data_IF_642820201669
#
_entry.id   IF_642820201669
#
_cell.length_a   1.000
_cell.length_b   1.000
_cell.length_c   1.000
_cell.angle_alpha   90.00
_cell.angle_beta   90.00
_cell.angle_gamma   90.00
#
_symmetry.space_group_name_H-M   'P 1'
#
loop_
_entity.id
_entity.type
_entity.pdbx_description
1 polymer ?
#
# COMPACT_ATOMS: atom_id res chain seq x y z
N UNK A 1 11.89 11.62 2.22
CA UNK A 1 12.03 10.87 2.64
C UNK A 1 12.96 11.61 3.75
N UNK A 2 12.84 12.10 4.95
CA UNK A 2 13.59 12.35 5.96
C UNK A 2 14.03 11.56 6.61
N UNK A 3 15.16 11.60 7.22
CA UNK A 3 16.36 10.64 8.17
C UNK A 3 16.24 11.28 9.45
N UNK A 4 15.77 11.03 10.30
CA UNK A 4 15.84 11.78 11.93
C UNK A 4 16.66 10.84 12.70
N UNK A 5 18.17 11.55 12.86
CA UNK A 5 19.15 11.06 13.80
C UNK A 5 19.35 11.64 14.73
N UNK A 6 18.98 10.39 15.80
CA UNK A 6 19.21 10.68 17.13
C UNK A 6 20.06 9.97 18.15
N UNK A 7 21.24 10.45 18.52
CA UNK A 7 22.32 10.77 18.99
C UNK A 7 23.48 11.48 19.91
N UNK A 8 24.49 11.07 19.82
CA UNK A 8 25.49 12.04 20.15
C UNK A 8 25.59 12.57 19.12
N UNK A 9 26.43 13.92 19.70
CA UNK A 9 25.80 15.05 18.43
C UNK A 9 27.12 15.22 17.52
N UNK A 10 28.28 14.56 17.72
CA UNK A 10 29.09 14.51 16.73
C UNK A 10 28.58 13.00 15.82
N UNK A 11 28.53 12.17 16.34
CA UNK A 11 27.90 10.46 15.68
C UNK A 11 26.91 11.07 14.29
N UNK A 12 25.53 11.76 15.15
CA UNK A 12 25.11 11.86 14.22
C UNK A 12 25.40 12.86 13.21
N UNK A 13 26.21 14.07 13.45
CA UNK A 13 26.61 14.84 12.41
C UNK A 13 27.15 14.01 11.16
N UNK A 14 28.02 12.96 11.77
CA UNK A 14 29.02 12.63 11.00
C UNK A 14 27.97 11.00 10.14
N UNK A 15 26.84 10.73 10.71
CA UNK A 15 25.76 9.75 9.61
C UNK A 15 25.05 10.99 8.98
N UNK A 16 24.40 11.58 9.18
CA UNK A 16 24.10 12.99 8.75
C UNK A 16 24.62 13.51 7.25
N UNK A 17 25.91 13.84 7.43
CA UNK A 17 27.09 14.23 6.04
C UNK A 17 27.11 12.84 5.21
N UNK A 18 27.14 11.78 5.77
CA UNK A 18 27.57 10.40 4.56
C UNK A 18 25.73 10.00 4.09
N UNK A 19 25.09 10.32 4.65
CA UNK A 19 23.47 10.49 4.25
C UNK A 19 23.38 11.30 3.12
N UNK A 20 23.66 12.52 3.11
CA UNK A 20 23.44 13.26 2.49
C UNK A 20 24.46 13.77 0.94
N UNK A 21 25.15 13.06 1.49
CA UNK A 21 26.07 13.04 0.28
C UNK A 21 25.89 11.90 -0.43
N UNK A 22 26.02 10.53 0.28
CA UNK A 22 25.71 9.39 -0.58
C UNK A 22 24.53 8.90 -0.80
N UNK A 23 23.41 9.74 -0.31
CA UNK A 23 22.14 9.44 -0.88
C UNK A 23 21.05 10.77 -1.16
N UNK A 24 21.98 11.96 -1.16
CA UNK A 24 20.41 12.96 -1.41
C UNK A 24 19.76 12.58 -0.89
N UNK A 25 20.05 12.50 0.47
CA UNK A 25 18.19 12.17 1.11
C UNK A 25 18.69 13.60 2.29
N UNK A 26 17.40 14.10 2.48
CA UNK A 26 17.18 15.01 3.60
C UNK A 26 17.32 14.64 5.26
N UNK A 27 18.25 14.91 5.86
CA UNK A 27 18.72 14.59 7.19
C UNK A 27 17.83 15.42 8.52
N UNK A 28 17.86 15.07 9.37
CA UNK A 28 17.30 15.75 10.62
C UNK A 28 17.76 15.24 12.10
N UNK A 29 18.32 16.34 12.14
CA UNK A 29 19.80 15.90 13.81
C UNK A 29 19.03 16.38 14.66
N UNK A 30 19.26 15.30 15.82
CA UNK A 30 18.40 15.86 16.76
C UNK A 30 18.20 15.40 18.32
N UNK A 31 18.70 15.86 19.46
CA UNK A 31 19.13 14.92 20.78
C UNK A 31 18.48 14.08 21.46
N UNK A 32 18.05 13.40 22.38
CA UNK A 32 17.02 12.63 22.93
C UNK A 32 16.21 14.08 23.55
N UNK A 33 17.19 14.82 24.55
CA UNK A 33 16.22 15.82 25.33
C UNK A 33 15.32 16.31 24.37
N UNK A 34 16.15 16.94 22.63
CA UNK A 34 15.47 17.66 22.21
C UNK A 34 13.74 17.23 21.59
N UNK A 35 13.26 16.11 21.54
CA UNK A 35 12.50 15.14 20.70
C UNK A 35 11.28 15.02 22.02
N UNK A 36 11.78 15.25 23.34
CA UNK A 36 10.38 15.60 24.30
C UNK A 36 9.71 16.92 24.14
N UNK A 37 10.92 17.90 23.74
CA UNK A 37 10.60 18.92 23.63
C UNK A 37 10.28 20.20 22.77
N UNK A 38 10.87 19.53 21.55
CA UNK A 38 10.74 19.97 20.25
C UNK A 38 9.89 19.08 19.41
N UNK A 39 9.06 19.37 18.06
CA UNK A 39 8.23 19.41 17.36
C UNK A 39 9.68 18.44 16.18
N UNK A 40 9.19 16.73 15.88
CA UNK A 40 10.28 16.47 15.09
C UNK A 40 10.15 16.96 13.89
N UNK A 41 10.75 17.27 12.91
CA UNK A 41 10.52 17.77 11.24
C UNK A 41 9.39 17.26 10.74
N UNK A 42 8.97 18.47 9.85
CA UNK A 42 7.19 18.62 9.98
C UNK A 42 6.77 17.96 8.65
N UNK A 43 8.27 16.82 8.14
CA UNK A 43 7.86 16.23 6.43
C UNK A 43 6.97 14.96 6.73
N UNK A 44 6.25 14.94 6.20
CA UNK A 44 5.15 13.60 6.02
C UNK A 44 6.18 12.34 5.39
N UNK A 45 7.30 12.39 5.23
CA UNK A 45 8.10 11.07 4.55
C UNK A 45 9.42 11.05 6.14
N UNK A 46 9.15 9.87 6.67
CA UNK A 46 9.79 9.58 7.46
C UNK A 46 10.47 8.18 8.16
N UNK A 47 11.99 8.38 8.10
CA UNK A 47 12.80 6.87 8.38
C UNK A 47 13.11 7.68 9.53
N UNK A 48 14.10 7.22 10.91
CA UNK A 48 14.68 7.86 11.97
C UNK A 48 15.95 6.37 12.54
N UNK A 49 16.93 7.05 12.62
CA UNK A 49 17.94 6.42 12.80
C UNK A 49 18.73 7.02 14.16
N UNK A 50 17.83 6.54 15.33
CA UNK A 50 18.78 6.63 16.59
C UNK A 50 20.18 6.11 16.99
N UNK A 51 21.25 7.36 16.59
CA UNK A 51 22.48 6.85 17.53
C UNK A 51 22.70 7.30 18.70
N UNK A 52 22.82 6.51 19.75
CA UNK A 52 22.72 6.99 21.12
C UNK A 52 23.96 6.70 22.06
N UNK A 53 24.52 7.01 22.09
CA UNK A 53 26.23 6.72 23.35
C UNK A 53 25.22 7.08 24.69
N UNK A 54 25.45 5.83 25.45
CA UNK A 54 24.34 5.40 26.72
C UNK A 54 23.27 6.38 27.13
N UNK A 55 22.22 6.36 26.16
CA UNK A 55 21.25 6.79 26.58
C UNK A 55 20.38 6.22 27.97
N UNK A 56 20.12 7.46 28.81
CA UNK A 56 19.07 6.55 30.00
C UNK A 56 17.81 5.67 28.59
N UNK A 57 17.74 4.45 29.37
CA UNK A 57 16.65 3.57 29.05
C UNK A 57 15.73 4.50 28.94
N UNK A 58 14.95 5.26 30.31
CA UNK A 58 13.92 6.29 30.23
C UNK A 58 13.61 6.74 28.79
N UNK A 59 14.85 7.80 28.71
CA UNK A 59 14.56 8.87 27.50
C UNK A 59 14.89 8.38 26.00
N UNK A 60 15.07 6.80 25.98
CA UNK A 60 15.07 6.20 24.64
C UNK A 60 14.01 5.29 24.82
N UNK A 61 13.06 5.26 25.73
CA UNK A 61 11.54 4.70 25.55
C UNK A 61 10.84 5.57 25.20
N UNK A 62 11.26 6.99 25.85
CA UNK A 62 9.99 8.07 25.88
C UNK A 62 10.40 8.82 24.50
N UNK A 63 11.52 8.85 23.74
CA UNK A 63 11.48 9.08 22.27
C UNK A 63 10.53 8.15 21.20
N UNK A 64 10.97 6.90 21.64
CA UNK A 64 10.51 5.81 20.55
C UNK A 64 9.11 5.75 20.60
N UNK A 65 8.41 5.95 21.93
CA UNK A 65 6.60 5.82 22.25
C UNK A 65 6.65 7.08 21.76
N UNK A 66 6.85 8.44 21.69
CA UNK A 66 6.61 9.53 21.21
C UNK A 66 6.56 9.53 19.43
N UNK A 67 7.71 8.94 18.75
CA UNK A 67 7.46 8.70 17.63
C UNK A 67 6.26 7.49 17.44
N UNK A 68 6.23 6.73 17.64
CA UNK A 68 5.42 5.64 17.35
C UNK A 68 3.76 6.05 17.45
N UNK A 69 3.47 6.64 18.36
CA UNK A 69 2.30 7.24 18.35
C UNK A 69 1.47 8.32 17.99
N UNK A 70 2.91 9.47 17.15
CA UNK A 70 2.58 10.64 16.34
C UNK A 70 2.78 9.80 14.61
N UNK A 71 3.96 9.13 14.42
CA UNK A 71 4.19 8.45 13.54
C UNK A 71 3.96 7.08 13.58
N UNK A 72 2.89 6.20 13.28
CA UNK A 72 2.87 4.84 13.46
C UNK A 72 3.49 3.97 12.18
N UNK A 73 3.68 4.41 11.28
CA UNK A 73 4.61 3.72 9.97
C UNK A 73 5.62 4.09 10.20
N UNK A 74 6.43 4.86 10.47
CA UNK A 74 7.74 5.32 11.42
C UNK A 74 8.55 4.05 10.94
N UNK A 75 9.68 4.48 9.70
CA UNK A 75 10.92 2.93 9.96
C UNK A 75 11.69 3.85 10.79
N UNK A 76 11.68 3.28 12.20
CA UNK A 76 12.72 3.50 13.21
C UNK A 76 14.24 2.20 13.15
N UNK A 77 15.58 2.80 12.72
CA UNK A 77 16.67 2.27 13.33
C UNK A 77 17.59 2.61 14.77
N UNK A 78 17.88 1.55 15.41
CA UNK A 78 18.57 2.31 16.70
C UNK A 78 19.94 1.45 16.61
N UNK A 79 20.99 2.46 17.03
CA UNK A 79 22.13 2.32 17.36
C UNK A 79 22.82 2.79 18.11
N UNK A 80 23.23 1.90 18.91
CA UNK A 80 23.82 1.96 20.73
C UNK A 80 25.19 1.32 20.81
N UNK A 81 25.80 1.92 21.22
CA UNK A 81 27.00 1.55 21.34
C UNK A 81 27.15 0.75 22.29
N UNK A 82 26.02 0.47 23.47
CA UNK A 82 26.44 -1.02 24.34
C UNK A 82 24.91 -1.95 24.21
N UNK A 83 25.40 -3.36 24.38
CA UNK A 83 24.44 -4.26 24.33
C UNK A 83 23.68 -4.12 26.11
N UNK A 84 22.61 -2.74 25.80
CA UNK A 84 21.97 -2.59 26.44
C UNK A 84 20.40 -3.67 26.67
N UNK A 85 20.54 -4.86 27.53
CA UNK A 85 19.12 -5.24 27.27
C UNK A 85 18.05 -4.54 27.63
N UNK A 86 17.59 -3.96 28.51
CA UNK A 86 16.85 -2.97 28.67
C UNK A 86 16.64 -2.25 27.51
N UNK A 87 17.41 -1.45 27.22
CA UNK A 87 17.32 -0.91 25.64
C UNK A 87 16.66 -1.56 24.41
N UNK A 88 17.00 -2.85 24.85
CA UNK A 88 16.91 -4.21 23.42
C UNK A 88 15.58 -4.34 23.67
N UNK A 89 14.92 -4.68 24.84
CA UNK A 89 13.53 -4.85 25.03
C UNK A 89 12.54 -3.43 24.98
N UNK A 90 12.87 -2.49 24.93
CA UNK A 90 12.77 -1.40 24.42
C UNK A 90 11.87 -0.78 23.13
N UNK A 91 13.20 -1.19 22.81
CA UNK A 91 13.50 -1.49 20.82
C UNK A 91 12.33 -2.15 20.43
N UNK A 92 12.46 -3.60 20.82
CA UNK A 92 11.15 -4.64 20.36
C UNK A 92 9.74 -4.32 20.61
N UNK A 93 9.45 -3.88 21.70
CA UNK A 93 8.18 -3.47 22.58
C UNK A 93 7.50 -2.17 21.83
N UNK A 94 8.42 -1.06 21.35
CA UNK A 94 7.75 0.04 20.36
C UNK A 94 7.79 -0.58 19.04
N UNK A 95 8.15 -1.49 18.24
CA UNK A 95 8.40 -1.88 17.06
C UNK A 95 9.66 -1.53 16.32
N UNK A 96 10.59 -1.04 17.22
CA UNK A 96 11.84 -1.10 15.99
C UNK A 96 12.25 -1.87 14.95
N UNK A 97 12.25 -0.96 13.68
CA UNK A 97 12.09 -1.92 12.82
C UNK A 97 14.08 -2.68 12.45
N UNK A 98 14.59 -2.01 12.92
CA UNK A 98 16.29 -2.55 13.05
C UNK A 98 17.14 -2.26 14.10
N UNK A 99 18.07 -3.27 15.04
CA UNK A 99 19.07 -2.37 16.09
C UNK A 99 20.05 -3.01 15.66
N UNK A 100 21.48 -2.30 15.97
CA UNK A 100 22.46 -2.08 16.11
C UNK A 100 23.75 -1.68 17.04
N UNK A 101 24.16 -2.52 17.80
CA UNK A 101 25.18 -2.32 19.08
C UNK A 101 26.44 -1.97 17.53
N UNK A 102 27.01 -0.88 17.92
CA UNK A 102 28.15 0.24 17.57
C UNK A 102 28.85 0.44 18.43
N UNK A 103 30.26 -0.55 18.65
CA UNK A 103 31.29 0.02 19.69
C UNK A 103 32.29 0.88 18.80
N UNK A 104 32.03 0.77 17.40
CA UNK A 104 32.73 1.77 16.41
C UNK A 104 32.17 2.11 15.40
N UNK A 105 31.90 3.23 14.66
CA UNK A 105 32.16 3.44 13.29
C UNK A 105 33.07 3.27 12.39
N UNK A 106 33.56 2.09 11.76
CA UNK A 106 34.40 1.36 10.88
C UNK A 106 33.81 1.81 9.63
N UNK A 107 34.99 1.59 8.72
CA UNK A 107 33.89 2.20 7.18
C UNK A 107 32.94 1.16 6.78
N UNK A 108 33.88 -0.40 7.55
CA UNK A 108 32.41 -1.71 7.04
C UNK A 108 31.09 -1.47 7.60
N UNK A 109 31.17 -0.69 8.64
CA UNK A 109 29.57 -0.43 9.42
C UNK A 109 28.73 0.80 8.25
N UNK A 110 29.63 1.80 8.11
CA UNK A 110 29.15 2.59 7.01
C UNK A 110 28.72 1.91 5.56
N UNK A 111 29.06 1.00 5.40
CA UNK A 111 29.05 0.65 3.60
C UNK A 111 27.63 0.19 4.46
N UNK A 112 27.64 -1.28 4.99
CA UNK A 112 26.63 -1.36 5.40
C UNK A 112 24.97 -0.72 5.77
N UNK A 113 25.56 0.70 6.52
CA UNK A 113 24.44 1.47 6.79
C UNK A 113 23.61 1.97 5.34
N UNK A 114 24.84 2.76 4.75
CA UNK A 114 24.69 2.67 3.06
C UNK A 114 23.71 2.32 2.48
N UNK A 115 24.15 0.81 2.51
CA UNK A 115 23.65 -0.23 1.60
C UNK A 115 22.09 -0.81 2.20
N UNK A 116 21.84 -0.85 3.43
CA UNK A 116 20.31 -0.57 4.09
C UNK A 116 19.63 0.77 3.69
N UNK A 117 20.02 1.61 3.59
CA UNK A 117 19.37 3.02 3.68
C UNK A 117 19.06 2.81 2.24
N UNK A 118 19.86 2.56 1.06
CA UNK A 118 19.68 2.38 -0.42
C UNK A 118 18.57 1.61 -0.48
N UNK A 119 18.74 0.27 0.14
CA UNK A 119 17.99 -0.35 -0.24
C UNK A 119 16.15 0.02 0.44
N UNK A 120 16.47 0.25 1.79
CA UNK A 120 15.14 1.25 1.86
C UNK A 120 14.49 2.03 0.88
N UNK A 121 15.48 3.35 0.68
CA UNK A 121 14.69 4.39 -0.14
C UNK A 121 14.49 3.54 -1.53
N UNK A 122 15.56 2.19 -2.15
CA UNK A 122 14.10 1.96 -3.39
C UNK A 122 12.85 1.52 -3.02
N UNK A 123 12.85 0.56 -1.70
CA UNK A 123 11.85 0.10 -1.23
C UNK A 123 11.15 0.74 -0.74
N UNK A 124 10.94 2.21 -1.16
CA UNK A 124 10.17 3.41 -0.45
C UNK A 124 9.51 3.84 -2.03
N UNK A 125 10.58 3.83 -3.23
CA UNK A 125 9.92 4.16 -4.21
C UNK A 125 7.93 4.24 -4.46
N UNK A 126 7.32 5.16 -4.31
CA UNK A 126 5.95 5.69 -4.96
C UNK A 126 5.90 4.60 -5.95
N UNK A 127 4.84 3.82 -5.53
CA UNK A 127 4.26 2.97 -7.00
C UNK A 127 3.26 3.71 -7.42
N UNK A 128 3.32 2.49 -9.16
CA UNK A 128 1.97 3.36 -9.40
C UNK A 128 1.65 1.77 -9.71
N UNK A 129 -0.25 2.38 -9.49
CA UNK A 129 -1.08 0.73 -9.09
C UNK A 129 -2.25 1.45 -10.12
N UNK A 130 -2.73 0.35 -11.35
CA UNK A 130 -3.68 0.19 -11.77
C UNK A 130 -4.79 -0.98 -11.27
N UNK A 131 -6.03 -0.52 -10.78
CA UNK A 131 -6.83 -1.30 -10.82
C UNK A 131 -7.90 -1.31 -11.91
N UNK A 132 -8.24 -2.23 -12.76
CA UNK A 132 -9.25 -2.48 -13.98
C UNK A 132 -10.22 -3.27 -13.50
N UNK A 133 -11.57 -2.71 -13.91
CA UNK A 133 -12.98 -3.03 -13.76
C UNK A 133 -13.65 -3.29 -14.73
N UNK A 134 -14.55 -3.90 -14.78
CA UNK A 134 -15.23 -3.94 -16.11
C UNK A 134 -16.64 -3.24 -16.04
N UNK A 135 -17.33 -2.91 -14.54
CA UNK A 135 -18.32 -1.76 -14.51
C UNK A 135 -18.01 -1.49 -12.87
N UNK A 136 -18.78 0.03 -12.80
CA UNK A 136 -18.66 0.69 -11.40
C UNK A 136 -18.74 -0.15 -10.33
N UNK A 137 -17.87 -0.26 -9.23
CA UNK A 137 -18.12 -1.08 -8.13
C UNK A 137 -17.09 -2.07 -8.13
N UNK A 138 -16.78 -2.83 -9.40
CA UNK A 138 -15.51 -4.11 -8.96
C UNK A 138 -14.42 -4.37 -8.59
N UNK A 139 -13.68 -3.24 -8.79
CA UNK A 139 -12.81 -2.63 -7.84
C UNK A 139 -12.77 -2.00 -6.41
N UNK A 140 -13.60 -1.35 -5.78
CA UNK A 140 -13.84 -1.54 -4.70
C UNK A 140 -14.46 -2.87 -3.81
N UNK A 141 -15.10 -3.94 -4.51
CA UNK A 141 -15.25 -5.12 -4.04
C UNK A 141 -14.67 -5.47 -4.23
N UNK A 142 -13.83 -6.09 -5.45
CA UNK A 142 -12.66 -7.09 -5.38
C UNK A 142 -11.19 -6.70 -4.69
N UNK A 143 -10.75 -5.56 -4.53
CA UNK A 143 -9.54 -4.88 -4.33
C UNK A 143 -9.49 -3.77 -3.21
N UNK A 144 -10.39 -3.22 -3.08
CA UNK A 144 -10.35 -1.75 -2.61
C UNK A 144 -9.31 -1.32 -1.30
N UNK A 145 -9.84 -2.65 -0.27
CA UNK A 145 -8.68 -2.97 0.74
C UNK A 145 -7.53 -2.64 0.59
N UNK A 146 -6.77 -3.20 -0.35
CA UNK A 146 -5.52 -3.14 -1.01
C UNK A 146 -5.30 -1.78 -1.55
N UNK A 147 -6.22 -1.11 -2.24
CA UNK A 147 -5.81 0.03 -2.82
C UNK A 147 -6.09 1.09 -2.22
N UNK A 148 -6.82 1.22 -0.85
CA UNK A 148 -6.63 1.84 0.55
C UNK A 148 -5.32 1.81 1.27
N UNK A 149 -4.97 0.68 0.94
CA UNK A 149 -3.26 0.48 1.81
C UNK A 149 -1.96 0.58 0.60
N UNK A 150 -2.25 0.59 -0.38
CA UNK A 150 -1.87 1.32 -1.18
C UNK A 150 -1.67 3.10 -1.04
N UNK A 151 -2.73 3.99 -1.35
CA UNK A 151 -3.04 4.64 -0.70
C UNK A 151 -2.12 5.10 0.42
N UNK A 152 -2.01 4.28 1.88
CA UNK A 152 -1.39 4.43 2.79
C UNK A 152 -0.35 4.64 2.65
N UNK A 153 0.51 3.49 1.74
CA UNK A 153 1.72 3.84 1.44
C UNK A 153 2.28 4.54 0.61
N UNK A 154 1.83 6.21 0.03
CA UNK A 154 1.70 7.03 -0.61
C UNK A 154 2.23 6.88 -1.95
N UNK A 155 1.42 5.09 -2.62
CA UNK A 155 1.61 4.94 -3.97
C UNK A 155 0.42 5.77 -4.77
N UNK A 156 0.84 5.71 -6.20
CA UNK A 156 -0.29 6.32 -6.96
C UNK A 156 -1.23 5.43 -7.33
N UNK A 157 -2.44 5.67 -6.78
CA UNK A 157 -3.86 4.14 -7.62
C UNK A 157 -4.73 5.36 -8.57
N UNK A 158 -4.68 4.76 -9.77
CA UNK A 158 -5.36 4.92 -10.97
C UNK A 158 -6.57 3.26 -10.71
N UNK A 159 -8.08 3.54 -10.74
CA UNK A 159 -8.88 2.74 -11.21
C UNK A 159 -9.31 2.67 -12.98
N UNK A 160 -9.26 2.19 -13.86
CA UNK A 160 -9.75 1.68 -14.84
C UNK A 160 -11.23 1.31 -15.02
N UNK A 161 -12.29 1.32 -15.08
CA UNK A 161 -13.93 1.19 -15.30
C UNK A 161 -13.73 1.14 -16.93
N UNK A 162 -14.21 -0.03 -17.41
CA UNK A 162 -14.44 -0.45 -19.02
C UNK A 162 -15.31 0.10 -19.34
N UNK A 163 -16.88 0.02 -19.02
CA UNK A 163 -18.47 0.49 -18.89
C UNK A 163 -18.82 1.17 -18.12
N UNK A 164 -20.32 1.99 -18.46
CA UNK A 164 -20.38 2.70 -17.28
C UNK A 164 -21.97 1.63 -16.48
N UNK A 165 -21.59 0.42 -17.31
CA UNK A 165 -22.62 -0.46 -16.44
C UNK A 165 -23.96 -0.13 -16.44
N UNK A 166 -24.35 0.27 -17.54
CA UNK A 166 -25.84 0.49 -18.23
C UNK A 166 -27.48 -0.26 -18.08
N UNK A 167 -26.63 -1.62 -17.47
CA UNK A 167 -27.79 -2.75 -17.24
C UNK A 167 -27.94 -2.77 -16.05
N UNK A 168 -26.86 -2.63 -15.23
CA UNK A 168 -27.02 -2.34 -13.79
C UNK A 168 -27.83 -1.04 -13.17
N UNK A 169 -28.04 -0.18 -14.12
CA UNK A 169 -28.63 0.78 -13.35
C UNK A 169 -28.61 2.05 -14.37
N UNK A 170 -29.19 3.19 -13.82
CA UNK A 170 -28.63 4.69 -15.03
C UNK A 170 -27.48 4.96 -14.30
N UNK A 171 -26.45 5.44 -15.70
CA UNK A 171 -25.41 5.38 -15.99
C UNK A 171 -24.59 6.57 -15.15
N UNK A 172 -25.82 7.65 -15.31
CA UNK A 172 -25.16 9.39 -14.59
C UNK A 172 -25.32 9.08 -13.04
N UNK A 173 -25.81 8.18 -12.40
CA UNK A 173 -25.80 7.77 -11.41
C UNK A 173 -24.57 7.21 -10.98
N UNK A 174 -24.28 5.81 -11.54
CA UNK A 174 -23.45 4.98 -11.21
C UNK A 174 -22.24 5.58 -11.80
N UNK A 175 -22.17 6.43 -12.86
CA UNK A 175 -21.23 7.24 -12.97
C UNK A 175 -20.72 8.58 -11.19
N UNK A 176 -21.27 9.12 -11.26
CA UNK A 176 -21.49 9.66 -9.91
C UNK A 176 -21.27 8.96 -8.53
N UNK A 177 -21.66 8.01 -8.03
CA UNK A 177 -21.01 7.17 -7.11
C UNK A 177 -19.60 6.62 -7.31
N UNK A 178 -18.93 6.35 -8.37
CA UNK A 178 -17.46 5.81 -8.93
C UNK A 178 -16.98 6.97 -8.43
N UNK A 179 -17.42 8.16 -9.18
CA UNK A 179 -16.43 9.21 -9.01
C UNK A 179 -16.10 9.83 -7.33
N UNK A 180 -17.46 9.73 -6.66
CA UNK A 180 -17.18 10.13 -5.24
C UNK A 180 -16.49 8.88 -4.28
N UNK A 181 -16.76 7.64 -4.93
CA UNK A 181 -16.04 6.64 -4.50
C UNK A 181 -14.31 6.83 -4.49
N UNK A 182 -14.07 6.81 -5.55
CA UNK A 182 -12.49 7.47 -6.51
C UNK A 182 -11.95 8.37 -5.62
N UNK A 183 -12.71 9.78 -5.52
CA UNK A 183 -12.43 10.66 -4.36
C UNK A 183 -12.12 10.25 -3.11
N UNK A 184 -13.39 9.88 -2.61
CA UNK A 184 -13.06 9.03 -1.02
C UNK A 184 -11.57 8.14 -0.89
N UNK A 185 -10.83 7.59 -2.05
CA UNK A 185 -10.04 6.70 -2.22
C UNK A 185 -9.18 7.53 -2.33
N UNK A 186 -8.84 8.79 -2.76
CA UNK A 186 -7.97 9.29 -3.24
C UNK A 186 -7.11 8.67 -4.60
N UNK A 187 -7.96 7.76 -5.27
CA UNK A 187 -7.77 7.60 -6.78
C UNK A 187 -7.68 8.52 -7.81
N UNK A 188 -7.02 8.29 -8.53
CA UNK A 188 -7.79 8.88 -10.84
C UNK A 188 -8.84 7.95 -10.73
N UNK A 189 -9.72 8.50 -11.30
CA UNK A 189 -11.09 7.58 -11.85
C UNK A 189 -10.99 7.96 -13.77
N UNK A 190 -10.69 6.25 -14.19
CA UNK A 190 -11.17 6.58 -15.91
C UNK A 190 -12.09 5.70 -15.95
N UNK A 191 -13.30 5.99 -16.73
CA UNK A 191 -14.59 5.22 -17.20
C UNK A 191 -14.54 5.44 -18.80
N UNK A 192 -14.35 4.25 -19.25
CA UNK A 192 -14.58 4.16 -20.74
C UNK A 192 -15.85 3.89 -21.20
N UNK A 193 -16.31 4.45 -22.26
CA UNK A 193 -17.30 3.94 -23.00
C UNK A 193 -17.53 2.37 -23.99
N UNK A 194 -16.95 1.52 -23.26
CA UNK A 194 -17.76 0.20 -23.63
C UNK A 194 -19.23 -0.37 -23.42
N UNK A 195 -19.58 -1.10 -23.96
CA UNK A 195 -20.66 -1.46 -24.07
C UNK A 195 -21.10 -2.43 -22.83
N UNK A 196 -21.93 -2.00 -22.47
CA UNK A 196 -21.88 -3.02 -21.11
C UNK A 196 -22.61 -3.98 -21.68
N UNK A 197 -22.65 -5.49 -21.10
CA UNK A 197 -22.77 -6.60 -20.68
C UNK A 197 -22.02 -7.32 -22.18
N UNK A 198 -21.41 -6.10 -23.30
CA UNK A 198 -20.84 -6.55 -24.40
C UNK A 198 -19.31 -6.14 -24.19
N UNK A 199 -18.42 -6.23 -23.00
CA UNK A 199 -16.99 -6.08 -23.14
C UNK A 199 -16.45 -7.32 -23.97
N UNK A 200 -15.90 -6.79 -24.67
CA UNK A 200 -14.95 -8.18 -25.38
C UNK A 200 -13.25 -8.24 -25.10
N UNK A 201 -12.43 -9.38 -25.45
CA UNK A 201 -11.55 -10.06 -25.28
C UNK A 201 -10.61 -9.12 -26.08
N UNK A 202 -11.06 -8.91 -27.16
CA UNK A 202 -10.51 -8.38 -28.37
C UNK A 202 -9.95 -6.76 -28.64
N UNK A 203 -9.70 -6.67 -29.79
CA UNK A 203 -8.75 -5.45 -29.96
C UNK A 203 -9.14 -4.01 -29.55
N UNK A 204 -10.45 -3.74 -29.62
CA UNK A 204 -10.95 -2.75 -28.85
C UNK A 204 -11.15 -1.89 -27.51
N UNK A 205 -11.03 -3.56 -26.82
CA UNK A 205 -10.55 -3.15 -24.95
C UNK A 205 -9.23 -3.18 -24.36
N UNK A 206 -8.42 -4.06 -25.64
CA UNK A 206 -6.98 -4.07 -25.59
C UNK A 206 -6.78 -2.67 -25.80
N UNK A 207 -7.21 -2.18 -26.73
CA UNK A 207 -6.48 -0.41 -26.99
C UNK A 207 -6.68 0.37 -26.10
N UNK A 208 -7.67 0.07 -25.20
CA UNK A 208 -8.40 0.93 -23.85
C UNK A 208 -7.38 1.05 -23.14
N UNK A 209 -7.06 -0.22 -22.44
CA UNK A 209 -6.47 -0.92 -21.79
C UNK A 209 -4.91 -0.40 -22.01
N UNK A 210 -4.28 -0.77 -23.10
CA UNK A 210 -2.70 -0.35 -23.90
C UNK A 210 -2.97 1.50 -24.06
N UNK A 211 -3.78 2.17 -24.15
CA UNK A 211 -3.82 3.25 -23.78
C UNK A 211 -3.51 4.25 -22.18
N UNK A 212 -3.90 3.27 -21.32
CA UNK A 212 -3.90 3.49 -19.94
C UNK A 212 -2.96 3.35 -19.52
N UNK A 213 -2.03 2.19 -19.83
CA UNK A 213 -0.83 1.31 -19.38
C UNK A 213 0.15 2.61 -19.90
N UNK A 214 0.27 2.99 -20.85
CA UNK A 214 1.00 3.65 -22.04
C UNK A 214 1.01 5.18 -21.30
N UNK A 215 0.01 5.55 -21.07
CA UNK A 215 0.19 6.87 -20.51
C UNK A 215 0.21 7.11 -18.76
N UNK A 216 -0.16 5.86 -18.05
CA UNK A 216 0.01 6.08 -16.62
C UNK A 216 1.27 5.56 -16.32
N UNK A 217 1.83 4.30 -16.94
CA UNK A 217 3.53 3.55 -16.98
C UNK A 217 3.12 2.93 -15.34
N UNK A 218 1.91 1.99 -15.31
CA UNK A 218 1.89 1.12 -14.02
C UNK A 218 3.23 0.22 -13.71
N UNK A 219 3.26 0.09 -12.05
CA UNK A 219 4.30 -0.93 -11.98
C UNK A 219 3.77 -2.07 -11.49
N UNK A 220 2.13 -2.20 -11.27
CA UNK A 220 1.38 -3.19 -10.48
C UNK A 220 -0.10 -3.05 -10.86
N UNK A 221 -0.47 -3.85 -11.70
CA UNK A 221 -2.17 -4.00 -12.32
C UNK A 221 -2.61 -5.26 -11.52
N UNK A 222 -3.90 -4.77 -11.20
CA UNK A 222 -5.12 -5.35 -10.65
C UNK A 222 -5.98 -5.37 -11.37
N UNK A 223 -6.76 -6.81 -11.78
CA UNK A 223 -7.51 -6.92 -13.08
C UNK A 223 -8.75 -8.29 -12.13
N UNK A 224 -9.69 -8.71 -12.79
CA UNK A 224 -10.44 -9.48 -12.52
C UNK A 224 -10.16 -10.69 -12.85
N UNK A 225 -10.19 -12.09 -12.29
CA UNK A 225 -9.91 -13.50 -12.21
C UNK A 225 -10.92 -14.29 -13.95
N UNK A 226 -10.00 -14.80 -14.32
CA UNK A 226 -10.70 -15.53 -15.72
C UNK A 226 -11.69 -16.50 -14.88
N UNK A 227 -11.50 -16.81 -13.82
CA UNK A 227 -12.18 -17.94 -13.03
C UNK A 227 -13.92 -16.98 -12.55
N UNK A 228 -14.20 -16.31 -13.39
CA UNK A 228 -15.29 -15.55 -12.91
C UNK A 228 -16.78 -15.88 -14.02
N UNK A 229 -18.00 -16.47 -13.45
CA UNK A 229 -19.25 -16.59 -14.00
C UNK A 229 -19.39 -15.18 -15.04
N UNK A 230 -19.19 -13.72 -14.85
CA UNK A 230 -19.76 -12.95 -15.61
C UNK A 230 -18.58 -12.86 -17.33
N UNK A 231 -19.38 -12.51 -18.03
CA UNK A 231 -18.53 -12.73 -19.21
C UNK A 231 -17.26 -11.39 -19.02
N UNK A 232 -17.99 -10.36 -19.16
CA UNK A 232 -17.28 -9.02 -19.29
C UNK A 232 -16.10 -8.73 -18.30
N UNK A 233 -16.38 -9.97 -17.16
CA UNK A 233 -15.22 -9.80 -16.01
C UNK A 233 -13.89 -10.95 -16.68
N UNK A 234 -14.43 -11.71 -17.25
CA UNK A 234 -13.52 -12.44 -18.27
C UNK A 234 -12.73 -12.18 -18.92
N UNK A 235 -13.75 -11.37 -19.84
CA UNK A 235 -12.94 -10.59 -21.20
C UNK A 235 -12.23 -9.16 -21.06
N UNK A 236 -12.26 -8.62 -19.49
CA UNK A 236 -11.82 -7.63 -19.07
C UNK A 236 -10.09 -8.43 -18.76
N UNK A 237 -10.28 -9.56 -18.15
CA UNK A 237 -9.10 -10.56 -17.92
C UNK A 237 -8.33 -10.56 -18.83
N UNK A 238 -8.35 -11.14 -20.08
CA UNK A 238 -7.72 -11.53 -20.96
C UNK A 238 -7.60 -10.80 -21.90
N UNK A 239 -8.61 -9.24 -21.80
CA UNK A 239 -7.60 -8.16 -22.60
C UNK A 239 -6.58 -7.38 -22.04
N UNK A 240 -6.99 -7.38 -20.32
CA UNK A 240 -6.15 -7.06 -19.27
C UNK A 240 -4.20 -8.21 -19.75
N UNK A 241 -4.34 -8.98 -19.61
CA UNK A 241 -3.14 -9.69 -20.06
C UNK A 241 -2.12 -9.54 -21.16
N UNK A 242 -3.10 -9.60 -22.30
CA UNK A 242 -2.24 -9.16 -23.53
C UNK A 242 -2.10 -7.80 -23.42
N UNK A 243 -2.80 -6.05 -22.79
CA UNK A 243 -2.04 -5.20 -22.93
C UNK A 243 -1.23 -5.04 -22.25
N UNK A 244 -1.12 -5.73 -21.15
CA UNK A 244 0.01 -5.81 -19.92
C UNK A 244 1.44 -6.67 -19.78
N UNK A 245 1.42 -6.71 -21.19
CA UNK A 245 2.84 -7.71 -21.49
C UNK A 245 4.08 -7.55 -20.99
N UNK A 246 4.58 -6.23 -20.63
CA UNK A 246 5.53 -5.51 -20.29
C UNK A 246 5.36 -4.80 -18.90
N UNK A 247 4.25 -5.59 -18.29
CA UNK A 247 4.36 -5.10 -16.65
C UNK A 247 4.83 -6.60 -15.75
N UNK A 248 5.19 -6.44 -15.40
CA UNK A 248 5.91 -7.41 -14.35
C UNK A 248 5.13 -8.62 -13.73
N UNK A 249 4.45 -7.78 -12.49
CA UNK A 249 3.36 -7.63 -11.39
C UNK A 249 1.83 -7.44 -12.26
N UNK A 250 1.08 -8.45 -12.33
CA UNK A 250 -0.37 -8.53 -12.57
C UNK A 250 -0.86 -9.54 -11.70
N UNK A 251 -1.69 -9.01 -10.88
CA UNK A 251 -2.81 -9.75 -9.78
C UNK A 251 -3.79 -10.33 -10.24
N UNK A 252 -5.19 -11.35 -9.91
CA UNK A 252 -6.29 -11.51 -10.66
C UNK A 252 -7.45 -10.97 -8.68
N UNK A 253 -8.27 -10.28 -8.89
CA UNK A 253 -8.91 -10.34 -7.59
C UNK A 253 -10.21 -10.89 -7.50
N UNK A 254 -10.98 -11.24 -6.52
CA UNK A 254 -12.31 -12.37 -6.42
C UNK A 254 -13.22 -11.39 -6.83
N UNK A 255 -14.44 -11.27 -7.77
CA UNK A 255 -15.21 -10.48 -7.36
C UNK A 255 -16.43 -11.51 -7.10
N UNK A 256 -18.04 -10.63 -7.25
CA UNK A 256 -19.01 -11.51 -6.55
C UNK A 256 -19.17 -12.67 -7.16
N UNK A 257 -19.26 -12.90 -8.52
CA UNK A 257 -19.61 -13.77 -9.41
C UNK A 257 -18.34 -14.86 -9.63
N UNK A 258 -17.29 -14.35 -8.98
CA UNK A 258 -16.19 -15.48 -9.14
C UNK A 258 -16.42 -17.00 -8.54
N UNK A 259 -16.14 -17.75 -9.19
CA UNK A 259 -16.67 -19.25 -9.06
C UNK A 259 -15.71 -20.33 -8.44
N UNK A 260 -16.33 -21.43 -7.80
CA UNK A 260 -15.24 -22.18 -6.95
C UNK A 260 -13.56 -22.65 -7.80
N UNK A 261 -13.52 -22.16 -9.12
CA UNK A 261 -12.21 -22.54 -9.51
C UNK A 261 -11.02 -21.53 -9.15
N UNK A 262 -11.22 -20.33 -8.45
CA UNK A 262 -10.75 -19.29 -8.13
C UNK A 262 -9.20 -19.31 -7.36
N UNK A 263 -8.30 -19.60 -7.56
CA UNK A 263 -7.07 -20.50 -6.70
C UNK A 263 -6.02 -19.21 -6.45
N UNK A 264 -6.31 -18.37 -5.36
CA UNK A 264 -5.37 -17.27 -4.63
C UNK A 264 -4.27 -18.05 -4.22
N UNK A 265 -2.97 -17.55 -4.82
CA UNK A 265 -1.33 -17.31 -3.87
C UNK A 265 -1.16 -16.03 -3.04
N UNK A 266 -1.40 -14.86 -3.31
CA UNK A 266 -1.46 -14.11 -2.53
C UNK A 266 -1.99 -13.26 -1.86
N UNK A 267 -2.05 -13.09 -0.80
CA UNK A 267 -3.36 -12.95 0.37
C UNK A 267 -2.62 -11.51 1.06
N UNK A 268 -3.37 -10.47 0.64
CA UNK A 268 -3.35 -9.18 1.28
C UNK A 268 -4.12 -9.16 2.34
N UNK A 269 -3.34 -8.59 3.83
CA UNK A 269 -3.94 -8.46 4.96
C UNK A 269 -4.38 -6.43 4.50
N UNK A 270 -5.68 -6.47 4.92
CA UNK A 270 -6.86 -5.29 4.82
C UNK A 270 -7.19 -5.29 6.46
N UNK A 271 -6.83 -5.37 7.23
CA UNK A 271 -7.10 -5.56 8.45
C UNK A 271 -7.75 -4.30 8.59
N UNK A 272 -6.76 -3.53 8.91
CA UNK A 272 -6.61 -1.52 9.29
C UNK A 272 -7.74 -1.03 8.33
N UNK A 273 -8.22 -1.72 7.39
CA UNK A 273 -8.66 -0.61 6.34
C UNK A 273 -10.03 -1.30 5.73
N UNK A 274 -10.46 -2.92 6.36
CA UNK A 274 -11.75 -3.82 6.10
C UNK A 274 -13.17 -2.20 6.20
N UNK A 275 -13.41 -1.40 7.22
CA UNK A 275 -14.14 -0.36 7.86
C UNK A 275 -14.28 0.24 6.67
N UNK A 276 -12.72 1.23 6.10
CA UNK A 276 -12.86 1.93 5.31
C UNK A 276 -13.44 1.36 3.69
N UNK A 277 -13.12 -0.08 3.51
CA UNK A 277 -13.29 -0.50 2.61
C UNK A 277 -14.71 -0.59 2.26
N UNK A 278 -15.55 -1.03 3.58
CA UNK A 278 -17.06 -1.10 3.50
C UNK A 278 -17.67 0.18 3.22
N UNK A 279 -16.98 1.60 3.92
CA UNK A 279 -17.77 2.98 3.38
C UNK A 279 -17.48 3.35 1.59
N UNK A 280 -16.22 2.66 1.57
CA UNK A 280 -15.93 2.81 0.06
C UNK A 280 -17.08 1.87 -0.76
N UNK A 281 -17.44 0.86 -0.13
CA UNK A 281 -18.40 0.37 -1.27
C UNK A 281 -19.78 0.88 -1.16
N UNK A 282 -20.08 1.46 -0.17
CA UNK A 282 -21.33 2.31 0.80
C UNK A 282 -21.61 3.58 -0.50
N UNK A 283 -20.52 3.98 -0.94
CA UNK A 283 -21.02 5.17 -2.11
C UNK A 283 -21.56 4.76 -3.14
N UNK A 284 -21.23 2.95 -3.94
CA UNK A 284 -22.33 2.44 -4.85
C UNK A 284 -24.00 2.38 -4.47
N UNK A 285 -24.73 2.74 -3.85
CA UNK A 285 -25.93 2.64 -3.26
C UNK A 285 -26.92 2.42 -4.18
N UNK A 286 -26.83 2.74 -5.21
CA UNK A 286 -27.95 2.35 -6.11
C UNK A 286 -27.64 0.45 -6.62
N UNK A 287 -26.68 -0.07 -6.60
CA UNK A 287 -26.37 -1.46 -6.38
C UNK A 287 -26.41 -1.86 -4.87
N UNK A 288 -25.79 -1.45 -3.95
CA UNK A 288 -26.06 -1.51 -2.34
C UNK A 288 -27.70 -2.28 -1.76
N UNK A 289 -28.47 -1.46 -2.05
CA UNK A 289 -29.92 -2.19 -2.22
C UNK A 289 -30.25 -2.88 -2.88
N UNK A 290 -29.92 -3.45 -3.92
CA UNK A 290 -30.35 -4.58 -4.77
C UNK A 290 -29.27 -5.71 -4.86
N UNK A 291 -27.98 -6.03 -4.58
CA UNK A 291 -27.55 -6.66 -4.20
C UNK A 291 -27.12 -7.19 -2.85
N UNK A 292 -27.45 -9.02 -2.25
CA UNK A 292 -27.18 -8.88 -1.56
C UNK A 292 -25.61 -9.53 -0.75
N UNK A 293 -24.75 -9.54 -1.99
CA UNK A 293 -23.30 -9.59 -1.85
C UNK A 293 -22.55 -8.36 -1.34
N UNK A 294 -23.26 -7.67 -1.67
CA UNK A 294 -23.04 -6.32 -0.83
C UNK A 294 -22.93 -5.68 0.21
N UNK A 295 -23.88 -6.59 0.59
CA UNK A 295 -24.15 -6.28 2.53
C UNK A 295 -22.67 -6.91 3.78
N UNK A 296 -22.57 -5.83 4.49
CA UNK A 296 -21.18 -6.11 4.73
C UNK A 296 -20.91 -6.86 5.88
N UNK A 297 -22.01 -7.46 5.97
CA UNK A 297 -22.18 -8.70 7.02
C UNK A 297 -20.91 -9.96 5.84
N UNK A 298 -21.43 -9.94 4.20
CA UNK A 298 -21.00 -10.92 3.32
C UNK A 298 -19.60 -10.24 3.36
N UNK A 299 -19.49 -9.20 2.69
CA UNK A 299 -18.00 -8.74 2.90
C UNK A 299 -17.01 -8.66 4.09
N UNK A 300 -17.24 -8.47 5.03
CA UNK A 300 -16.43 -9.13 6.30
C UNK A 300 -16.55 -10.88 6.36
N UNK A 301 -17.31 -11.43 6.37
CA UNK A 301 -17.20 -13.01 6.24
C UNK A 301 -16.06 -13.64 5.05
N UNK A 302 -16.53 -12.92 3.99
CA UNK A 302 -15.15 -12.97 2.40
C UNK A 302 -13.63 -12.76 2.84
N UNK A 303 -14.12 -12.06 3.59
CA UNK A 303 -12.54 -11.10 4.07
C UNK A 303 -11.84 -12.12 5.07
N UNK A 304 -12.64 -12.35 6.24
CA UNK A 304 -12.45 -13.37 7.23
C UNK A 304 -12.01 -15.12 6.98
N UNK A 305 -12.87 -14.93 5.53
CA UNK A 305 -12.65 -16.55 5.22
C UNK A 305 -11.69 -16.76 4.99
N UNK A 306 -11.11 -15.94 3.97
CA UNK A 306 -9.65 -15.68 3.71
C UNK A 306 -9.04 -15.77 4.35
N UNK A 307 -8.78 -15.12 5.86
CA UNK A 307 -8.00 -14.93 6.70
C UNK A 307 -7.52 -15.68 7.71
N UNK A 308 -8.24 -17.08 7.36
CA UNK A 308 -7.25 -18.71 7.90
C UNK A 308 -6.18 -19.17 7.03
N UNK A 309 -5.56 -18.37 6.11
CA UNK A 309 -4.51 -18.34 5.26
C UNK A 309 -3.57 -17.06 6.02
N UNK A 310 -3.26 -16.49 6.39
CA UNK A 310 -2.87 -15.25 7.23
C UNK A 310 -3.44 -14.88 8.68
N UNK A 311 -3.08 -15.52 9.60
CA UNK A 311 -3.91 -16.00 11.13
C UNK A 311 -4.93 -14.90 11.61
N UNK A 312 -5.78 -15.63 10.79
CA UNK A 312 -7.44 -14.67 10.38
C UNK A 312 -7.63 -13.48 10.62
N UNK A 313 -6.65 -12.59 9.86
CA UNK A 313 -6.95 -11.07 9.75
C UNK A 313 -8.22 -11.05 8.62
N UNK A 314 -8.42 -9.74 8.04
CA UNK A 314 -9.28 -9.37 7.33
C UNK A 314 -8.53 -9.71 5.94
N UNK A 315 -8.71 -10.17 5.29
CA UNK A 315 -7.81 -10.24 3.89
C UNK A 315 -8.33 -10.13 2.23
N UNK A 316 -8.10 -9.71 1.40
CA UNK A 316 -8.35 -9.76 -0.20
C UNK A 316 -6.89 -10.82 -0.37
N UNK A 317 -7.88 -11.59 -1.08
CA UNK A 317 -7.52 -13.03 -2.22
C UNK A 317 -6.85 -12.40 -3.53
N UNK A 318 -5.96 -12.87 -3.94
CA UNK A 318 -5.36 -12.53 -5.58
C UNK A 318 -4.68 -13.45 -6.35
N UNK A 319 -5.17 -13.93 -7.28
CA UNK A 319 -4.29 -15.06 -8.60
C UNK A 319 -3.39 -14.43 -8.95
N UNK A 320 -1.97 -14.98 -8.48
CA UNK A 320 -1.18 -14.20 -9.29
C UNK A 320 -0.93 -14.55 -10.82
N UNK A 321 -1.05 -13.83 -11.53
CA UNK A 321 -0.88 -14.11 -13.42
C UNK A 321 0.60 -13.40 -13.55
N UNK A 322 1.35 -12.81 -12.85
CA UNK A 322 2.61 -12.43 -13.19
C UNK A 322 3.51 -12.02 -11.97
N UNK A 323 4.63 -12.48 -11.74
CA UNK A 323 4.86 -11.83 -10.22
C UNK A 323 6.94 -12.31 -10.90
#
# INVERSE_FOLDING_TARGET
>A
MEIILIGSQADTQTLSTIINEELHLQCCSMSFEDISTKRPCESNDQVFILAARKPSFQAAANALAYIKTHKPTAYIMLLAEDKDVELMGAALEYGVNNFWVLTVISESVRDKIVDQLRTLAQQKKRKKILAIGAHPDDVEIGCGGTMLKHIAKNDEVMILTLTRGAVGGDTEKRYLEAKAASAFLHATLIISNLEDTSVSEGPKTIRVIEEVIHNFQPDIIYTHSVNDNHKDHRNTHLATIIAARTIDEVYAYQAPSTNINFHPQKFESIDNFLDLKLQLIAFHETQKSKAVYLKDEIIKATAIYWGRYANYKAIEPFEIIKS
#
